data_IF_769525907651
#
_entry.id   IF_769525907651
#
_cell.length_a   1.000
_cell.length_b   1.000
_cell.length_c   1.000
_cell.angle_alpha   90.00
_cell.angle_beta   90.00
_cell.angle_gamma   90.00
#
_symmetry.space_group_name_H-M   'P 1'
#
loop_
_entity.id
_entity.type
_entity.pdbx_description
1 polymer ?
#
# COMPACT_ATOMS: atom_id res chain seq x y z
N UNK A 1 3.69 24.22 -16.81
CA UNK A 1 5.34 24.34 -17.27
C UNK A 1 5.94 22.74 -16.46
N UNK A 2 5.92 22.19 -15.61
CA UNK A 2 6.98 21.49 -15.28
C UNK A 2 6.25 20.15 -15.15
N UNK A 3 5.32 19.98 -15.42
CA UNK A 3 3.95 18.52 -15.09
C UNK A 3 4.11 18.10 -13.58
N UNK A 4 4.74 19.12 -12.86
CA UNK A 4 4.36 18.75 -11.07
C UNK A 4 3.72 19.44 -10.34
N UNK A 5 3.25 19.47 -9.13
CA UNK A 5 2.84 19.74 -8.16
C UNK A 5 3.35 19.66 -6.84
N UNK A 6 3.16 20.96 -5.91
CA UNK A 6 3.41 21.21 -4.61
C UNK A 6 2.19 20.74 -3.67
N UNK A 7 2.87 19.44 -2.68
CA UNK A 7 1.63 19.17 -1.83
C UNK A 7 2.17 19.74 -0.29
N UNK A 8 1.22 19.96 0.13
CA UNK A 8 2.00 20.45 2.02
C UNK A 8 1.09 19.40 2.41
N UNK A 9 1.37 19.32 4.02
CA UNK A 9 0.40 18.49 4.84
C UNK A 9 -0.78 18.57 4.99
N UNK A 10 -2.05 18.07 5.14
CA UNK A 10 -3.24 17.85 5.18
C UNK A 10 -3.71 17.29 3.42
N UNK A 11 -2.88 17.84 2.57
CA UNK A 11 -3.13 17.52 0.77
C UNK A 11 -3.46 15.57 0.95
N UNK A 12 -5.09 15.57 0.63
CA UNK A 12 -4.86 13.79 0.39
C UNK A 12 -4.57 13.52 -1.10
N UNK A 13 -4.21 12.33 -1.53
CA UNK A 13 -4.28 11.99 -2.92
C UNK A 13 -5.42 11.91 -3.43
N UNK A 14 -6.79 11.63 -3.13
CA UNK A 14 -8.32 12.49 -3.05
C UNK A 14 -8.24 13.64 -3.94
N UNK A 15 -7.53 14.74 -3.17
CA UNK A 15 -7.73 15.88 -3.50
C UNK A 15 -6.98 16.17 -5.05
N UNK A 16 -5.81 15.54 -4.74
CA UNK A 16 -4.74 15.32 -5.74
C UNK A 16 -5.52 15.05 -7.52
N UNK A 17 -5.79 13.83 -7.45
CA UNK A 17 -6.66 13.12 -7.83
C UNK A 17 -7.62 13.49 -9.00
N UNK A 18 -8.51 14.36 -8.12
CA UNK A 18 -9.88 15.52 -8.54
C UNK A 18 -9.01 16.72 -9.13
N UNK A 19 -7.83 17.03 -8.58
CA UNK A 19 -7.18 18.15 -9.20
C UNK A 19 -6.45 18.03 -10.71
N UNK A 20 -5.83 16.74 -10.32
CA UNK A 20 -5.53 16.52 -11.89
C UNK A 20 -6.03 16.16 -13.13
N UNK A 21 -7.40 15.48 -12.49
CA UNK A 21 -7.90 14.57 -13.72
C UNK A 21 -8.63 15.63 -14.71
N UNK A 22 -9.12 16.69 -14.30
CA UNK A 22 -9.55 17.88 -15.77
C UNK A 22 -8.37 18.08 -16.40
N UNK A 23 -7.00 18.04 -15.88
CA UNK A 23 -5.99 18.38 -16.81
C UNK A 23 -5.30 16.94 -17.65
N UNK A 24 -6.15 15.91 -17.56
CA UNK A 24 -5.60 14.42 -17.93
C UNK A 24 -4.66 14.21 -17.62
N UNK A 25 -4.25 14.55 -16.69
CA UNK A 25 -3.43 13.64 -15.83
C UNK A 25 -3.39 12.84 -14.45
N UNK A 26 -2.30 12.11 -14.25
CA UNK A 26 -2.34 11.04 -12.68
C UNK A 26 -1.57 11.61 -11.64
N UNK A 27 -1.52 11.42 -10.41
CA UNK A 27 -0.92 11.66 -9.29
C UNK A 27 0.49 10.38 -9.88
N UNK A 28 1.55 10.65 -8.93
CA UNK A 28 2.47 9.44 -8.63
C UNK A 28 2.09 8.37 -8.32
N UNK A 29 1.15 8.14 -7.54
CA UNK A 29 0.71 7.06 -6.83
C UNK A 29 -0.87 6.94 -6.74
N UNK A 30 -1.05 5.50 -7.04
CA UNK A 30 -2.25 5.37 -6.60
C UNK A 30 -2.94 4.18 -5.33
N UNK A 31 -2.91 4.53 -4.44
CA UNK A 31 -3.06 4.26 -3.09
C UNK A 31 -4.62 3.65 -2.64
N UNK A 32 -4.97 1.81 -2.46
CA UNK A 32 -6.31 1.73 -1.93
C UNK A 32 -7.08 2.82 -1.21
N UNK A 33 -6.04 3.24 0.13
CA UNK A 33 -6.44 4.20 1.47
C UNK A 33 -6.90 5.26 0.43
N UNK A 34 -6.63 5.92 -0.63
CA UNK A 34 -6.88 7.33 -0.79
C UNK A 34 -8.78 7.57 -0.70
N UNK A 35 -9.25 7.18 -0.70
CA UNK A 35 -10.45 6.93 -0.32
C UNK A 35 -10.97 7.11 1.01
N UNK A 36 -9.96 6.68 2.25
CA UNK A 36 -10.32 7.14 3.11
C UNK A 36 -9.09 8.43 4.28
N UNK A 37 -8.39 8.98 2.92
CA UNK A 37 -8.12 10.36 3.42
C UNK A 37 -6.72 10.06 3.45
N UNK A 38 -5.84 8.98 3.05
CA UNK A 38 -4.51 9.41 2.54
C UNK A 38 -3.69 10.05 2.39
N UNK A 39 -2.55 10.85 3.04
CA UNK A 39 -2.16 11.97 2.59
C UNK A 39 -1.11 12.06 1.86
N UNK A 40 -0.35 13.01 0.99
CA UNK A 40 0.42 12.94 -0.09
C UNK A 40 1.49 12.91 0.31
N UNK A 41 1.93 13.68 1.68
CA UNK A 41 3.39 13.81 2.30
C UNK A 41 3.34 12.94 3.39
N UNK A 42 2.22 11.74 3.90
CA UNK A 42 2.43 10.56 4.76
C UNK A 42 2.62 9.56 3.51
N UNK A 43 2.13 9.42 2.80
CA UNK A 43 2.73 8.56 1.41
C UNK A 43 4.20 8.73 1.34
N UNK A 44 5.07 9.91 0.91
CA UNK A 44 6.41 10.02 0.85
C UNK A 44 7.14 10.01 2.35
N UNK A 45 6.67 10.01 2.93
CA UNK A 45 6.98 10.28 4.63
C UNK A 45 7.02 8.82 4.82
N UNK A 46 6.18 7.89 4.33
CA UNK A 46 6.29 6.59 4.34
C UNK A 46 6.82 5.49 3.36
N UNK A 47 7.61 6.07 2.25
CA UNK A 47 7.94 5.46 0.75
C UNK A 47 6.52 4.24 0.88
N UNK A 48 5.21 5.20 0.81
CA UNK A 48 4.16 4.05 0.67
C UNK A 48 3.74 3.77 -1.09
N UNK A 49 3.87 2.59 -1.28
CA UNK A 49 3.66 1.99 -2.71
C UNK A 49 2.31 2.29 -3.38
N UNK A 50 1.28 1.31 -4.19
CA UNK A 50 0.39 1.50 -4.37
C UNK A 50 0.39 0.22 -5.87
N UNK A 51 -0.98 0.21 -6.41
CA UNK A 51 -0.69 -0.66 -6.92
C UNK A 51 -0.43 -0.50 -8.74
N UNK A 52 0.55 0.77 -8.63
CA UNK A 52 1.00 1.15 -10.26
C UNK A 52 2.00 0.25 -10.48
N UNK A 53 1.90 -0.31 -11.51
CA UNK A 53 3.40 -1.06 -12.25
C UNK A 53 4.00 -0.36 -12.60
N UNK A 54 3.79 0.73 -13.28
CA UNK A 54 4.65 1.76 -14.08
C UNK A 54 6.04 2.42 -13.01
N UNK A 55 4.91 2.39 -11.65
CA UNK A 55 5.76 3.90 -10.68
C UNK A 55 6.11 3.20 -9.35
N UNK A 56 7.33 3.59 -8.95
CA UNK A 56 7.78 2.76 -7.61
C UNK A 56 6.78 3.51 -6.62
N UNK A 57 7.45 3.83 -5.25
CA UNK A 57 6.95 4.05 -4.14
C UNK A 57 6.98 5.56 -4.29
N UNK A 58 6.13 5.93 -3.49
CA UNK A 58 5.86 7.65 -3.52
C UNK A 58 7.41 8.74 -3.10
N UNK A 59 8.14 9.07 -3.66
CA UNK A 59 9.53 9.11 -3.66
C UNK A 59 9.59 10.63 -4.02
N UNK A 60 10.12 11.44 -3.68
CA UNK A 60 10.98 12.79 -3.99
C UNK A 60 12.34 12.65 -3.44
N UNK A 61 13.13 14.25 -3.69
CA UNK A 61 14.30 14.54 -3.32
C UNK A 61 13.76 15.65 -2.90
N UNK A 62 12.75 16.58 -3.80
CA UNK A 62 12.61 17.93 -3.45
C UNK A 62 11.44 18.12 -2.26
N UNK A 63 11.91 18.65 -1.05
CA UNK A 63 11.15 18.59 0.03
C UNK A 63 11.34 20.06 0.68
N UNK A 64 10.43 20.71 1.62
CA UNK A 64 11.02 21.52 2.38
C UNK A 64 10.22 21.50 3.55
N UNK A 65 11.12 20.91 4.56
CA UNK A 65 11.01 20.53 5.87
C UNK A 65 12.02 21.48 7.02
N UNK A 66 11.14 21.22 8.56
CA UNK A 66 12.83 21.21 9.22
C UNK A 66 12.73 20.07 10.23
N UNK A 67 14.37 20.60 10.73
CA UNK A 67 14.90 19.20 11.20
C UNK A 67 15.56 19.72 12.54
N UNK A 68 16.04 18.99 13.52
CA UNK A 68 16.42 19.33 14.99
C UNK A 68 18.19 19.06 14.79
N UNK A 69 18.73 19.42 14.46
CA UNK A 69 20.31 19.15 13.77
C UNK A 69 21.14 18.61 15.57
N UNK A 70 22.57 18.54 15.32
CA UNK A 70 23.35 17.99 16.11
C UNK A 70 24.06 19.00 17.44
N UNK A 71 23.28 19.89 17.18
CA UNK A 71 23.70 21.41 18.14
C UNK A 71 22.15 21.28 19.06
N UNK A 72 21.14 20.69 18.54
CA UNK A 72 19.91 20.75 19.03
C UNK A 72 19.19 22.24 18.77
N UNK A 73 19.53 22.63 17.62
CA UNK A 73 18.86 23.93 16.71
C UNK A 73 17.57 23.50 15.89
N UNK A 74 16.59 23.93 16.22
CA UNK A 74 15.44 23.84 14.64
C UNK A 74 16.30 24.58 13.38
N UNK A 75 16.60 24.08 12.16
CA UNK A 75 16.79 24.51 11.19
C UNK A 75 15.74 24.54 9.86
N UNK A 76 14.76 25.31 9.34
CA UNK A 76 14.14 25.30 7.87
C UNK A 76 14.83 24.83 6.87
N UNK A 77 15.04 23.71 6.01
CA UNK A 77 15.10 23.50 4.73
C UNK A 77 15.03 23.38 3.67
N UNK A 78 15.31 24.80 2.80
CA UNK A 78 14.70 24.24 1.67
C UNK A 78 15.20 23.43 0.30
N UNK A 79 14.81 22.77 -0.19
CA UNK A 79 15.71 21.80 -0.98
C UNK A 79 14.19 21.68 -2.02
N UNK A 80 13.23 22.18 -2.24
CA UNK A 80 11.77 22.42 -2.69
C UNK A 80 11.85 22.49 -4.01
N UNK A 81 13.12 22.97 -4.34
CA UNK A 81 13.73 24.07 -5.85
C UNK A 81 12.79 24.64 -5.88
N UNK A 82 12.49 25.59 -5.40
CA UNK A 82 11.53 26.94 -5.39
C UNK A 82 12.03 28.04 -4.62
N UNK A 83 12.80 29.29 -5.45
CA UNK A 83 12.93 30.64 -4.30
C UNK A 83 11.82 30.63 -4.00
N UNK A 84 11.75 30.59 -2.28
CA UNK A 84 10.27 31.07 -1.71
C UNK A 84 11.47 32.23 -0.37
N UNK A 85 12.33 33.09 -1.03
CA UNK A 85 12.97 34.09 0.25
C UNK A 85 14.11 33.69 0.95
N UNK A 86 14.69 34.50 2.03
CA UNK A 86 16.14 33.98 2.93
C UNK A 86 15.50 33.56 4.31
N UNK A 87 14.37 34.08 4.76
CA UNK A 87 14.23 33.76 6.15
C UNK A 87 13.01 32.41 6.50
N UNK A 88 13.02 31.93 7.60
CA UNK A 88 12.06 30.77 7.96
C UNK A 88 10.48 31.29 7.29
N UNK A 89 10.57 32.65 8.04
CA UNK A 89 9.19 33.54 7.92
C UNK A 89 8.73 33.81 6.15
N UNK A 90 9.74 34.03 5.69
CA UNK A 90 9.37 34.81 4.18
C UNK A 90 8.95 33.25 3.45
N UNK A 91 9.96 32.05 3.86
CA UNK A 91 9.58 30.98 2.96
C UNK A 91 8.75 30.61 3.33
N UNK A 92 7.99 30.05 4.23
CA UNK A 92 6.71 29.79 5.08
C UNK A 92 5.35 30.38 4.63
N UNK A 93 5.57 32.11 4.65
CA UNK A 93 4.74 32.85 3.97
C UNK A 93 4.32 32.67 2.46
N UNK A 94 5.43 32.77 1.68
CA UNK A 94 5.33 32.80 0.23
C UNK A 94 5.21 31.50 -0.34
N UNK A 95 5.46 30.13 0.33
CA UNK A 95 5.09 28.92 0.09
C UNK A 95 3.17 28.62 0.92
N UNK A 96 2.64 29.40 1.92
CA UNK A 96 1.22 29.53 2.04
C UNK A 96 0.42 29.98 1.12
N UNK A 97 1.30 31.32 0.97
CA UNK A 97 0.62 32.25 -0.20
C UNK A 97 0.44 32.60 -1.78
N UNK A 98 1.26 31.05 -2.44
CA UNK A 98 1.78 31.23 -3.90
C UNK A 98 2.34 32.03 -4.13
N UNK A 99 3.34 32.81 -3.09
CA UNK A 99 3.82 33.91 -3.65
C UNK A 99 4.81 33.62 -4.37
N UNK A 100 5.27 32.65 -5.25
CA UNK A 100 6.03 32.12 -6.48
C UNK A 100 5.13 31.94 -7.64
N UNK A 101 6.31 31.93 -8.73
CA UNK A 101 6.23 31.74 -10.14
C UNK A 101 6.91 31.06 -10.90
N UNK A 102 6.46 30.51 -12.09
CA UNK A 102 7.58 29.34 -12.57
C UNK A 102 8.67 30.35 -13.06
N UNK A 103 9.32 31.47 -13.00
CA UNK A 103 10.92 31.78 -12.85
C UNK A 103 11.51 31.80 -11.49
N UNK A 104 10.54 31.18 -10.60
CA UNK A 104 11.35 30.76 -9.15
C UNK A 104 12.06 29.94 -9.09
N UNK A 105 11.55 28.83 -9.67
CA UNK A 105 11.83 27.40 -10.13
C UNK A 105 12.83 27.24 -10.27
N UNK A 106 13.66 26.45 -9.61
CA UNK A 106 14.60 26.26 -9.86
C UNK A 106 15.22 24.57 -10.51
N UNK A 107 15.48 24.43 -12.02
CA UNK A 107 16.45 23.42 -12.14
C UNK A 107 17.33 22.77 -11.74
N UNK A 108 17.31 21.84 -11.25
CA UNK A 108 18.38 20.98 -10.82
C UNK A 108 17.93 19.35 -11.03
N UNK A 109 19.13 18.55 -10.72
CA UNK A 109 19.28 17.18 -11.14
C UNK A 109 18.17 16.47 -10.03
N UNK A 110 17.82 17.21 -8.73
CA UNK A 110 16.79 16.30 -8.47
C UNK A 110 15.85 15.70 -8.74
N UNK A 111 15.03 14.49 -8.27
CA UNK A 111 14.30 13.75 -8.43
C UNK A 111 12.74 14.10 -8.00
N UNK A 112 11.88 13.84 -8.88
CA UNK A 112 10.24 14.39 -8.14
C UNK A 112 9.69 13.46 -8.28
N UNK A 113 10.21 11.83 -8.64
CA UNK A 113 9.44 10.85 -8.53
C UNK A 113 10.87 9.85 -8.86
N UNK A 114 10.11 8.15 -8.64
CA UNK A 114 11.25 7.19 -8.75
C UNK A 114 10.94 7.00 -10.59
N UNK A 115 12.69 7.20 -11.29
CA UNK A 115 12.78 7.02 -12.53
C UNK A 115 13.48 6.11 -12.86
N UNK A 116 13.50 4.94 -12.04
CA UNK A 116 14.36 3.46 -11.99
C UNK A 116 13.64 2.77 -12.32
N UNK A 117 12.49 2.70 -11.58
CA UNK A 117 11.40 1.53 -11.08
C UNK A 117 11.19 0.84 -12.42
N UNK A 118 10.58 1.14 -13.39
CA UNK A 118 10.22 0.69 -14.44
C UNK A 118 10.85 -0.11 -14.87
N UNK A 119 12.79 0.19 -14.84
CA UNK A 119 13.77 -0.82 -15.27
C UNK A 119 13.78 -2.03 -14.18
N UNK A 120 13.34 -1.26 -13.12
CA UNK A 120 13.78 -2.62 -11.70
C UNK A 120 12.64 -3.45 -11.86
N UNK A 121 11.39 -3.16 -11.83
CA UNK A 121 10.76 -4.07 -12.14
C UNK A 121 10.41 -5.19 -13.26
N UNK A 122 10.85 -5.12 -14.25
CA UNK A 122 11.39 -5.76 -15.75
C UNK A 122 12.24 -6.51 -15.08
N UNK A 123 13.51 -6.64 -14.22
CA UNK A 123 14.14 -7.76 -13.45
C UNK A 123 14.15 -8.34 -13.14
N UNK A 124 13.15 -9.60 -13.66
CA UNK A 124 12.13 -10.38 -12.85
C UNK A 124 13.37 -11.68 -11.82
N UNK A 125 14.19 -12.01 -12.20
CA UNK A 125 15.40 -12.68 -12.13
C UNK A 125 16.37 -11.89 -10.59
N UNK A 126 16.44 -10.76 -10.68
CA UNK A 126 16.65 -9.89 -9.48
C UNK A 126 16.52 -10.67 -8.02
N UNK A 127 17.75 -11.22 -7.52
CA UNK A 127 17.78 -11.93 -5.72
C UNK A 127 17.21 -10.64 -4.83
N UNK A 128 16.47 -9.75 -5.23
CA UNK A 128 15.54 -8.46 -4.32
C UNK A 128 14.59 -8.38 -4.65
N UNK A 129 13.98 -7.69 -3.47
CA UNK A 129 12.24 -7.55 -4.00
C UNK A 129 12.11 -5.94 -5.03
N UNK A 130 11.68 -5.88 -5.58
CA UNK A 130 11.25 -4.37 -6.33
C UNK A 130 11.14 -3.33 -5.75
N UNK A 131 10.78 -3.39 -4.58
CA UNK A 131 10.23 -2.15 -3.51
C UNK A 131 9.62 -2.40 -1.76
N UNK A 132 9.98 -1.89 -1.26
CA UNK A 132 10.08 -1.95 -0.17
C UNK A 132 10.32 -0.73 1.03
N UNK A 133 9.67 -0.63 2.34
CA UNK A 133 10.18 1.09 3.00
C UNK A 133 11.09 1.51 2.76
N UNK A 134 11.90 0.18 3.95
CA UNK A 134 13.60 0.38 3.98
C UNK A 134 14.63 0.13 2.85
N UNK A 135 14.29 0.42 1.46
CA UNK A 135 15.08 0.32 0.45
C UNK A 135 15.95 1.92 0.20
N UNK A 136 16.91 1.42 0.99
CA UNK A 136 18.12 2.52 1.10
C UNK A 136 18.22 3.80 0.00
N UNK A 137 18.13 3.20 -1.52
CA UNK A 137 18.04 3.81 -2.51
C UNK A 137 16.88 4.97 -2.63
N UNK A 138 15.73 4.75 -2.15
CA UNK A 138 14.80 6.03 -1.88
C UNK A 138 14.64 6.43 -0.63
N UNK A 139 15.53 6.58 0.39
CA UNK A 139 15.92 7.02 1.71
C UNK A 139 16.33 8.45 1.58
N UNK A 140 15.63 9.11 1.17
CA UNK A 140 16.41 10.91 0.97
C UNK A 140 15.19 11.55 1.57
N UNK A 141 15.69 12.47 3.04
CA UNK A 141 15.15 13.41 3.56
C UNK A 141 13.64 13.23 3.86
N UNK A 142 12.91 13.84 3.03
CA UNK A 142 11.52 13.56 3.00
C UNK A 142 10.86 12.14 3.20
N UNK A 143 11.42 11.80 2.03
CA UNK A 143 11.26 10.26 1.22
C UNK A 143 11.83 9.40 2.35
N UNK A 144 10.48 8.61 2.84
CA UNK A 144 11.18 7.05 4.24
C UNK A 144 11.13 8.22 5.53
N UNK A 145 11.17 9.15 5.55
CA UNK A 145 12.08 9.71 6.95
C UNK A 145 10.77 9.79 8.14
N UNK A 146 9.53 8.96 7.91
CA UNK A 146 8.53 8.22 9.02
C UNK A 146 8.20 9.13 10.09
N UNK A 147 8.62 10.37 9.94
CA UNK A 147 8.42 11.42 11.39
C UNK A 147 9.49 12.21 12.05
N UNK A 148 10.65 11.38 11.53
CA UNK A 148 12.27 12.23 11.36
C UNK A 148 12.54 13.35 11.34
N UNK A 149 11.76 14.19 10.17
CA UNK A 149 11.61 15.60 9.66
C UNK A 149 10.15 16.19 10.08
N UNK A 150 9.65 17.39 10.34
CA UNK A 150 8.50 18.04 9.95
C UNK A 150 8.34 18.24 8.90
N UNK A 151 7.95 17.90 7.58
CA UNK A 151 8.07 17.95 6.14
C UNK A 151 6.94 19.47 6.13
N UNK A 152 6.97 20.32 5.53
CA UNK A 152 6.16 21.57 4.80
C UNK A 152 5.46 21.20 3.85
N UNK A 153 6.28 21.11 2.85
CA UNK A 153 5.44 20.46 1.24
C UNK A 153 6.74 19.80 0.55
N UNK A 154 5.98 19.26 -0.22
CA UNK A 154 6.73 18.37 -1.55
C UNK A 154 6.35 18.41 -2.37
N UNK A 155 7.71 18.19 -3.64
CA UNK A 155 7.42 18.85 -4.98
C UNK A 155 7.35 16.96 -5.76
N UNK A 156 6.40 17.01 -6.57
CA UNK A 156 6.00 15.72 -7.03
C UNK A 156 5.41 15.84 -8.71
N UNK A 157 6.09 14.77 -9.47
CA UNK A 157 5.78 14.28 -10.90
C UNK A 157 4.27 14.33 -10.61
N UNK A 158 4.01 14.25 -12.04
CA UNK A 158 2.35 14.07 -12.29
C UNK A 158 2.61 13.38 -13.87
N UNK A 159 1.80 12.62 -14.02
CA UNK A 159 1.59 11.78 -15.51
C UNK A 159 0.89 11.91 -16.40
N UNK A 160 0.59 11.32 -17.31
CA UNK A 160 -0.17 11.98 -18.40
C UNK A 160 -1.27 10.55 -17.84
N UNK A 161 -2.36 10.81 -17.68
CA UNK A 161 -3.92 9.93 -17.84
C UNK A 161 -4.17 9.06 -18.65
N UNK A 162 -3.75 7.18 -18.74
CA UNK A 162 -4.23 6.60 -19.78
C UNK A 162 -5.66 7.10 -20.88
N UNK A 163 -5.61 7.29 -21.77
CA UNK A 163 -6.84 7.13 -22.56
C UNK A 163 -7.85 5.96 -22.90
N UNK A 164 -7.81 4.82 -22.84
CA UNK A 164 -7.66 3.65 -22.47
C UNK A 164 -7.18 2.81 -21.79
N UNK A 165 -8.02 2.01 -21.51
CA UNK A 165 -7.38 1.02 -20.42
C UNK A 165 -8.95 -0.29 -20.60
N UNK A 166 -7.81 -1.27 -20.20
CA UNK A 166 -8.55 -2.40 -20.18
C UNK A 166 -8.60 -3.64 -18.97
N UNK A 167 -9.21 -4.04 -18.63
CA UNK A 167 -9.33 -5.20 -17.36
C UNK A 167 -9.07 -6.48 -18.04
N UNK A 168 -8.29 -8.14 -17.71
CA UNK A 168 -8.08 -9.07 -18.08
C UNK A 168 -8.71 -9.67 -16.61
N UNK A 169 -9.21 -10.43 -16.30
CA UNK A 169 -9.90 -11.20 -15.41
C UNK A 169 -9.25 -12.67 -15.44
N UNK A 170 -8.06 -13.54 -14.85
CA UNK A 170 -7.53 -14.33 -14.53
C UNK A 170 -8.02 -15.40 -13.63
N UNK A 171 -7.74 -16.83 -13.78
CA UNK A 171 -8.21 -17.70 -12.94
C UNK A 171 -7.15 -18.71 -13.47
N UNK A 172 -6.55 -19.44 -12.26
CA UNK A 172 -6.31 -20.71 -12.53
C UNK A 172 -6.36 -21.63 -10.82
N UNK A 173 -6.07 -22.64 -10.85
CA UNK A 173 -5.43 -23.45 -10.04
C UNK A 173 -4.00 -24.15 -9.40
N UNK A 174 -3.46 -23.83 -10.11
CA UNK A 174 -1.85 -23.63 -10.14
C UNK A 174 -1.01 -22.23 -10.21
N UNK A 175 -0.63 -21.69 -8.96
CA UNK A 175 0.17 -20.42 -8.79
C UNK A 175 1.19 -20.53 -10.19
N UNK A 176 1.95 -21.55 -10.29
CA UNK A 176 2.64 -21.35 -11.45
C UNK A 176 2.22 -20.47 -12.53
N UNK A 177 1.24 -20.67 -12.67
CA UNK A 177 0.34 -19.89 -14.34
C UNK A 177 0.43 -18.51 -13.67
N UNK A 178 -0.09 -17.82 -12.85
CA UNK A 178 0.29 -16.67 -12.87
C UNK A 178 1.94 -16.10 -12.39
N UNK A 179 2.89 -17.30 -12.31
CA UNK A 179 4.23 -16.40 -11.90
C UNK A 179 4.51 -16.10 -13.37
N UNK A 180 4.17 -17.11 -14.51
CA UNK A 180 4.36 -17.43 -15.66
C UNK A 180 3.79 -15.87 -16.24
N UNK A 181 2.64 -16.08 -16.32
CA UNK A 181 2.08 -14.81 -16.63
C UNK A 181 3.36 -13.28 -15.90
N UNK A 182 3.35 -13.13 -14.88
CA UNK A 182 3.76 -12.12 -13.72
C UNK A 182 5.30 -11.94 -14.95
N UNK A 183 5.86 -12.80 -15.15
CA UNK A 183 7.51 -12.83 -15.43
C UNK A 183 7.31 -12.49 -16.94
N UNK A 184 6.56 -12.77 -17.92
CA UNK A 184 6.44 -12.74 -19.40
C UNK A 184 6.25 -11.45 -19.55
N UNK A 185 5.16 -11.00 -18.86
CA UNK A 185 4.86 -9.75 -19.08
C UNK A 185 5.14 -8.54 -19.25
N UNK A 186 6.28 -9.13 -17.54
CA UNK A 186 7.29 -7.52 -17.20
C UNK A 186 8.30 -7.75 -18.42
N UNK A 187 8.85 -9.23 -18.71
CA UNK A 187 10.27 -9.43 -19.16
C UNK A 187 10.11 -9.18 -20.47
N UNK A 188 9.03 -9.10 -21.21
CA UNK A 188 8.73 -9.24 -23.28
C UNK A 188 7.80 -8.60 -23.15
N UNK A 189 7.21 -8.01 -22.50
CA UNK A 189 6.09 -6.61 -23.08
C UNK A 189 6.85 -5.89 -22.99
N UNK A 190 6.62 -4.96 -24.38
CA UNK A 190 6.91 -3.50 -24.42
C UNK A 190 6.11 -2.50 -23.75
N UNK A 191 4.62 -2.97 -23.21
CA UNK A 191 3.86 -1.95 -22.60
C UNK A 191 3.39 -2.84 -21.29
N UNK A 192 4.52 -2.04 -20.02
CA UNK A 192 4.03 -2.44 -18.43
C UNK A 192 2.46 -2.44 -18.31
N UNK A 193 1.81 -3.34 -17.83
CA UNK A 193 0.00 -3.13 -17.12
C UNK A 193 0.46 -1.72 -16.35
N UNK A 194 -0.73 -1.17 -16.57
CA UNK A 194 -1.23 -0.23 -15.03
C UNK A 194 -0.90 -0.59 -13.89
N UNK A 195 -1.84 -1.97 -13.48
CA UNK A 195 -2.01 -2.68 -12.27
C UNK A 195 -1.74 -4.49 -12.76
N UNK A 196 -1.75 -5.02 -11.65
CA UNK A 196 -1.65 -6.35 -11.67
C UNK A 196 -2.26 -6.60 -10.00
N UNK A 197 -3.81 -7.20 -10.13
CA UNK A 197 -4.03 -7.58 -8.40
C UNK A 197 -4.39 -9.05 -8.27
N UNK A 198 -4.07 -9.69 -7.26
CA UNK A 198 -3.83 -10.91 -7.04
C UNK A 198 -4.78 -10.66 -5.76
N UNK A 199 -5.66 -11.98 -5.58
CA UNK A 199 -6.98 -12.49 -4.83
C UNK A 199 -6.89 -14.29 -4.87
N UNK A 200 -6.67 -14.79 -3.74
CA UNK A 200 -6.60 -16.13 -3.30
C UNK A 200 -8.51 -16.34 -2.85
N UNK A 201 -9.15 -17.77 -3.47
CA UNK A 201 -10.69 -17.57 -3.40
C UNK A 201 -10.71 -17.38 -1.99
N UNK A 202 -9.83 -17.62 -0.78
CA UNK A 202 -10.27 -17.81 0.53
C UNK A 202 -10.54 -16.41 1.14
N UNK A 203 -9.97 -14.75 0.41
CA UNK A 203 -9.88 -13.85 0.29
C UNK A 203 -11.10 -13.08 -0.21
N UNK A 204 -11.45 -13.74 -1.58
CA UNK A 204 -12.80 -13.76 -2.21
C UNK A 204 -13.72 -13.66 -1.82
N UNK A 205 -13.89 -15.38 -0.85
CA UNK A 205 -15.51 -15.27 0.08
C UNK A 205 -15.58 -14.43 1.28
N UNK A 206 -13.99 -14.48 1.91
CA UNK A 206 -14.62 -13.61 3.09
C UNK A 206 -14.64 -11.90 2.44
N UNK A 207 -14.00 -11.68 1.60
CA UNK A 207 -14.45 -9.86 0.68
C UNK A 207 -16.03 -9.96 0.50
N UNK A 208 -16.54 -11.11 -0.34
CA UNK A 208 -17.93 -11.17 -0.63
C UNK A 208 -18.75 -11.22 0.41
N UNK A 209 -18.82 -11.80 1.53
CA UNK A 209 -19.85 -11.67 2.56
C UNK A 209 -18.96 -10.09 3.57
N UNK A 210 -17.79 -10.16 4.22
CA UNK A 210 -17.49 -9.18 5.32
C UNK A 210 -17.45 -7.80 4.17
N UNK A 211 -17.01 -7.77 3.17
CA UNK A 211 -16.63 -6.67 2.44
C UNK A 211 -17.97 -6.04 1.66
N UNK A 212 -18.92 -6.60 1.58
CA UNK A 212 -20.56 -6.36 0.82
C UNK A 212 -20.53 -5.00 1.07
N UNK A 213 -20.83 -4.23 2.34
CA UNK A 213 -21.75 -3.08 2.58
C UNK A 213 -20.50 -2.16 2.60
N UNK A 214 -18.95 -2.05 2.43
CA UNK A 214 -17.83 -1.40 2.39
C UNK A 214 -18.22 -1.51 0.70
N UNK A 215 -18.13 -2.27 -0.39
CA UNK A 215 -18.25 -2.43 -1.88
C UNK A 215 -19.39 -1.38 -2.31
N UNK A 216 -20.47 -1.59 -1.18
CA UNK A 216 -22.07 -1.06 -2.24
C UNK A 216 -21.45 0.27 -2.02
N UNK A 217 -21.43 0.76 -0.26
CA UNK A 217 -21.42 2.05 -0.19
C UNK A 217 -20.38 2.85 -1.00
N UNK A 218 -19.28 2.24 -1.38
CA UNK A 218 -17.97 2.45 -2.55
C UNK A 218 -18.68 2.88 -4.02
N UNK A 219 -19.31 1.73 -4.18
CA UNK A 219 -20.38 1.96 -5.59
C UNK A 219 -21.36 2.77 -6.09
N UNK A 220 -21.72 2.71 -5.10
CA UNK A 220 -23.08 3.83 -5.02
C UNK A 220 -22.73 5.31 -4.44
N UNK A 221 -22.09 5.57 -3.73
CA UNK A 221 -21.96 6.74 -3.13
C UNK A 221 -20.81 7.28 -3.79
N UNK A 222 -19.71 6.45 -3.92
CA UNK A 222 -18.06 6.72 -4.38
C UNK A 222 -17.60 6.94 -3.26
N UNK A 223 -15.86 7.23 -3.83
CA UNK A 223 -15.16 6.70 -2.11
C UNK A 223 -14.88 8.39 -1.45
N UNK A 224 -15.42 9.08 -2.34
CA UNK A 224 -15.21 10.78 -0.92
C UNK A 224 -16.46 10.73 -0.46
N UNK A 225 -17.28 9.85 0.22
CA UNK A 225 -18.28 9.90 1.68
C UNK A 225 -17.41 8.95 2.24
N UNK A 226 -16.45 7.92 2.38
CA UNK A 226 -15.77 6.80 3.16
C UNK A 226 -15.52 7.40 4.38
N UNK A 227 -14.42 8.90 4.22
CA UNK A 227 -13.82 9.33 5.23
C UNK A 227 -15.25 9.75 6.13
N UNK A 228 -16.05 10.48 6.16
CA UNK A 228 -17.34 10.49 6.54
C UNK A 228 -18.20 9.74 7.38
N UNK A 229 -18.70 8.68 6.59
CA UNK A 229 -18.76 7.20 6.93
C UNK A 229 -18.47 6.37 8.38
N UNK A 230 -16.67 6.33 7.66
CA UNK A 230 -15.77 6.03 9.01
C UNK A 230 -15.68 7.01 10.09
N UNK A 231 -16.08 8.02 10.28
CA UNK A 231 -15.85 9.29 11.15
C UNK A 231 -17.37 9.04 11.91
N UNK A 232 -18.91 8.76 11.39
CA UNK A 232 -19.69 8.99 11.98
C UNK A 232 -19.77 7.27 13.02
N UNK A 233 -19.46 6.27 11.69
CA UNK A 233 -19.72 4.52 12.60
C UNK A 233 -18.64 4.50 14.03
N UNK A 234 -17.54 5.46 13.81
CA UNK A 234 -16.06 5.32 14.91
C UNK A 234 -16.92 6.14 16.14
N UNK A 235 -17.56 7.33 15.96
CA UNK A 235 -18.22 8.06 16.97
C UNK A 235 -19.23 7.09 17.86
N UNK A 236 -19.67 6.35 17.03
CA UNK A 236 -21.01 5.57 17.35
C UNK A 236 -20.28 4.67 18.44
N UNK A 237 -19.51 3.62 17.59
CA UNK A 237 -19.04 2.78 18.50
C UNK A 237 -18.26 2.86 19.16
N UNK A 238 -17.93 4.58 19.65
CA UNK A 238 -17.48 4.81 20.72
C UNK A 238 -18.18 5.17 22.26
N UNK A 239 -19.46 5.43 21.60
CA UNK A 239 -20.77 5.54 22.49
C UNK A 239 -20.86 4.19 23.44
N UNK A 240 -21.65 3.44 22.06
CA UNK A 240 -21.78 1.82 22.46
C UNK A 240 -21.62 1.10 23.18
N UNK A 241 -20.31 1.22 22.76
CA UNK A 241 -19.31 0.35 23.53
C UNK A 241 -19.16 0.66 25.18
N UNK A 242 -19.31 1.86 25.52
CA UNK A 242 -19.53 2.33 26.61
C UNK A 242 -20.51 1.65 27.63
N UNK A 243 -21.72 0.84 26.56
CA UNK A 243 -22.91 0.50 27.23
C UNK A 243 -22.67 -0.89 28.02
N UNK A 244 -22.60 -1.37 29.32
CA UNK A 244 -22.08 -2.71 29.30
C UNK A 244 -22.44 -3.98 29.07
N UNK A 245 -24.16 -3.57 28.96
CA UNK A 245 -25.08 -4.98 28.63
C UNK A 245 -25.62 -4.67 27.01
N UNK A 246 -24.86 -3.54 26.10
CA UNK A 246 -24.84 -3.99 24.32
C UNK A 246 -23.27 -5.01 24.44
N UNK A 247 -23.52 -5.75 22.79
CA UNK A 247 -22.55 -6.61 22.72
C UNK A 247 -21.50 -5.66 21.89
N UNK A 248 -20.08 -6.42 22.11
CA UNK A 248 -19.39 -5.27 21.33
C UNK A 248 -18.99 -5.35 20.06
N UNK A 249 -18.94 -4.41 19.52
CA UNK A 249 -19.10 -4.44 18.24
C UNK A 249 -20.37 -4.25 17.15
N UNK A 250 -21.66 -3.97 18.25
CA UNK A 250 -23.00 -3.94 17.70
C UNK A 250 -23.16 -3.31 16.17
N UNK A 251 -22.65 -2.53 15.44
CA UNK A 251 -22.54 -1.83 14.34
C UNK A 251 -22.07 -2.87 13.52
N UNK A 252 -20.96 -3.34 13.60
CA UNK A 252 -20.36 -4.41 12.68
C UNK A 252 -21.12 -5.41 12.17
N UNK A 253 -22.18 -5.89 13.45
CA UNK A 253 -23.06 -7.14 13.81
C UNK A 253 -24.09 -6.71 12.63
N UNK A 254 -24.63 -5.25 13.20
CA UNK A 254 -26.08 -4.94 12.34
C UNK A 254 -25.98 -4.78 11.37
N UNK A 255 -24.44 -4.28 10.44
CA UNK A 255 -24.45 -3.91 9.32
C UNK A 255 -24.21 -5.29 8.22
N UNK A 256 -23.56 -6.48 9.31
CA UNK A 256 -23.37 -7.56 8.83
C UNK A 256 -24.99 -8.17 8.73
N UNK A 257 -25.87 -7.82 9.17
CA UNK A 257 -27.23 -8.58 9.07
C UNK A 257 -27.61 -8.24 7.69
N UNK A 258 -27.76 -6.54 8.10
CA UNK A 258 -28.59 -6.16 6.95
C UNK A 258 -27.85 -6.18 5.63
N UNK A 259 -26.15 -6.41 5.31
CA UNK A 259 -25.85 -6.53 4.33
C UNK A 259 -26.42 -7.90 3.52
N UNK A 260 -27.26 -9.11 4.00
CA UNK A 260 -27.29 -10.20 4.20
C UNK A 260 -28.88 -10.32 3.09
N UNK A 261 -29.14 -9.06 3.42
CA UNK A 261 -30.70 -8.67 2.75
C UNK A 261 -30.31 -7.94 1.51
N UNK A 262 -29.30 -7.41 1.06
CA UNK A 262 -29.20 -6.66 -0.32
C UNK A 262 -28.56 -8.17 -1.28
N UNK A 263 -29.06 -7.58 -2.74
CA UNK A 263 -28.78 -8.41 -3.71
C UNK A 263 -27.04 -8.40 -4.18
N UNK A 264 -27.11 -9.69 -4.77
CA UNK A 264 -25.50 -9.80 -5.07
C UNK A 264 -24.98 -8.65 -5.72
N UNK A 265 -23.64 -8.23 -5.35
CA UNK A 265 -22.89 -7.03 -5.85
C UNK A 265 -21.82 -7.59 -7.19
N UNK A 266 -21.32 -8.83 -7.18
CA UNK A 266 -20.53 -8.78 -8.08
C UNK A 266 -20.89 -9.83 -9.11
N UNK A 267 -19.96 -9.50 -10.34
CA UNK A 267 -20.32 -9.56 -11.71
C UNK A 267 -20.67 -10.91 -11.90
N UNK A 268 -21.34 -11.80 -12.49
CA UNK A 268 -21.65 -13.42 -13.04
C UNK A 268 -20.54 -14.33 -13.21
N UNK A 269 -19.91 -13.30 -14.11
CA UNK A 269 -18.40 -13.80 -14.59
C UNK A 269 -17.57 -14.39 -13.48
N UNK A 270 -17.61 -12.82 -12.63
CA UNK A 270 -15.86 -13.56 -10.78
C UNK A 270 -16.56 -14.38 -10.50
N UNK A 271 -17.88 -14.82 -10.60
CA UNK A 271 -18.58 -15.75 -9.41
C UNK A 271 -18.15 -17.11 -10.00
N UNK A 272 -18.41 -16.97 -11.58
CA UNK A 272 -18.06 -18.59 -12.15
C UNK A 272 -16.87 -18.67 -12.42
N UNK A 273 -15.53 -17.69 -12.35
CA UNK A 273 -14.30 -17.96 -12.05
C UNK A 273 -13.92 -18.25 -10.78
N UNK A 274 -14.57 -17.69 -9.80
CA UNK A 274 -14.40 -18.21 -8.39
C UNK A 274 -14.45 -20.02 -7.81
N UNK A 275 -15.86 -19.86 -8.45
CA UNK A 275 -16.37 -21.52 -8.15
C UNK A 275 -15.59 -22.26 -8.82
N UNK A 276 -14.44 -21.91 -9.92
CA UNK A 276 -13.62 -22.71 -10.57
C UNK A 276 -12.34 -22.80 -10.53
N UNK A 277 -11.75 -21.41 -9.74
CA UNK A 277 -10.06 -21.35 -9.58
C UNK A 277 -10.03 -20.89 -8.30
N UNK A 278 -8.51 -21.25 -7.94
CA UNK A 278 -8.42 -20.60 -6.49
C UNK A 278 -7.65 -19.25 -6.49
N UNK A 279 -6.62 -19.40 -7.68
CA UNK A 279 -5.76 -18.07 -7.86
C UNK A 279 -6.72 -16.93 -9.28
N UNK A 280 -6.72 -15.56 -8.53
CA UNK A 280 -7.66 -14.83 -9.74
C UNK A 280 -6.54 -13.24 -9.55
N UNK A 281 -6.48 -13.33 -11.26
CA UNK A 281 -5.73 -11.77 -11.19
C UNK A 281 -6.49 -10.79 -11.97
N UNK A 282 -6.39 -9.62 -11.34
CA UNK A 282 -7.17 -8.76 -11.98
C UNK A 282 -6.06 -7.88 -12.84
N UNK A 283 -5.49 -8.06 -14.13
CA UNK A 283 -4.49 -7.15 -14.89
C UNK A 283 -5.26 -6.44 -15.68
N UNK A 284 -5.00 -5.10 -15.68
CA UNK A 284 -5.64 -3.77 -16.23
C UNK A 284 -3.96 -3.64 -16.69
N UNK A 285 -4.33 -3.07 -18.54
CA UNK A 285 -3.70 -2.74 -19.55
C UNK A 285 -4.07 -1.35 -20.10
N UNK A 286 -3.30 -0.88 -20.51
CA UNK A 286 -3.41 0.28 -21.37
C UNK A 286 -2.85 0.84 -23.04
N UNK A 287 -3.54 1.42 -23.73
CA UNK A 287 -3.17 1.58 -24.75
C UNK A 287 -2.89 0.57 -25.74
N UNK A 288 -1.79 0.50 -26.35
CA UNK A 288 -1.25 -0.61 -27.52
C UNK A 288 -1.34 -1.38 -26.71
N UNK A 289 -0.66 -1.89 -25.24
CA UNK A 289 -0.43 -2.68 -24.08
C UNK A 289 -1.82 -4.18 -23.95
N UNK A 290 -2.97 -3.05 -24.63
CA UNK A 290 -4.15 -3.69 -24.83
C UNK A 290 -3.95 -5.04 -25.39
N UNK A 291 -3.62 -4.63 -26.67
CA UNK A 291 -3.54 -5.71 -28.03
C UNK A 291 -2.66 -6.56 -28.12
N UNK A 292 -1.68 -6.43 -27.37
CA UNK A 292 -0.69 -6.96 -26.53
C UNK A 292 -0.83 -7.79 -25.66
N UNK A 293 -1.34 -7.53 -24.99
CA UNK A 293 -1.89 -8.37 -23.81
C UNK A 293 -3.45 -9.38 -23.85
N UNK A 294 -3.97 -9.46 -25.36
CA UNK A 294 -5.00 -9.80 -25.93
C UNK A 294 -4.67 -10.99 -26.67
N UNK A 295 -3.41 -10.38 -27.06
CA UNK A 295 -2.99 -11.65 -28.08
C UNK A 295 -2.23 -12.97 -27.75
N UNK A 296 -1.38 -12.44 -26.34
CA UNK A 296 -0.80 -13.30 -25.65
C UNK A 296 -1.20 -13.92 -24.71
N UNK A 297 -2.56 -13.41 -24.17
CA UNK A 297 -3.51 -14.50 -23.54
C UNK A 297 -4.00 -15.50 -24.20
N UNK A 298 -4.50 -15.17 -24.84
CA UNK A 298 -5.11 -16.14 -25.99
C UNK A 298 -4.01 -17.56 -26.89
N UNK A 299 -2.98 -17.27 -26.52
CA UNK A 299 -1.76 -17.94 -27.33
C UNK A 299 -1.38 -18.91 -25.73
N UNK A 300 -1.57 -17.81 -24.62
CA UNK A 300 -0.87 -18.83 -23.85
C UNK A 300 -2.02 -19.77 -23.18
N UNK A 301 -3.36 -19.46 -22.84
CA UNK A 301 -3.93 -20.40 -22.20
C UNK A 301 -4.82 -21.09 -23.57
N UNK A 302 -4.92 -21.69 -24.58
CA UNK A 302 -4.48 -22.36 -25.59
C UNK A 302 -4.03 -23.90 -24.58
N UNK A 303 -2.78 -23.52 -23.96
CA UNK A 303 -2.06 -24.65 -23.90
C UNK A 303 -2.11 -24.71 -22.17
N UNK A 304 -2.02 -23.57 -21.20
CA UNK A 304 -1.69 -23.46 -20.00
C UNK A 304 -3.31 -23.92 -19.44
N UNK A 305 -2.96 -24.72 -18.17
CA UNK A 305 -4.24 -24.69 -17.21
C UNK A 305 -4.91 -23.56 -16.33
N UNK A 306 -6.18 -23.37 -16.64
CA UNK A 306 -6.67 -21.93 -16.15
C UNK A 306 -7.53 -20.76 -17.38
N UNK A 307 -7.79 -20.16 -17.14
CA UNK A 307 -8.51 -18.79 -18.08
C UNK A 307 -8.51 -17.34 -17.86
N UNK A 308 -8.97 -16.89 -18.65
CA UNK A 308 -9.62 -15.24 -18.69
C UNK A 308 -10.67 -15.18 -19.26
N UNK A 309 -10.77 -13.70 -19.00
CA UNK A 309 -11.69 -13.03 -19.88
C UNK A 309 -11.45 -11.71 -19.88
N UNK A 310 -12.03 -11.13 -20.99
CA UNK A 310 -11.99 -9.51 -21.49
C UNK A 310 -13.00 -8.80 -20.48
N UNK A 311 -12.65 -7.98 -19.24
CA UNK A 311 -14.00 -7.54 -18.81
C UNK A 311 -14.62 -6.39 -19.49
N UNK A 312 -16.20 -6.17 -19.70
CA UNK A 312 -16.34 -5.09 -19.06
C UNK A 312 -15.78 -3.86 -18.27
N UNK A 313 -15.92 -2.62 -18.86
CA UNK A 313 -15.64 -1.16 -17.68
C UNK A 313 -16.36 -1.60 -16.34
N UNK A 314 -17.86 -1.82 -16.32
CA UNK A 314 -18.10 -2.17 -15.03
C UNK A 314 -17.75 -3.77 -14.32
N UNK A 315 -17.39 -4.51 -15.17
CA UNK A 315 -16.76 -5.75 -14.19
C UNK A 315 -15.44 -5.19 -13.82
N UNK A 316 -14.57 -4.88 -14.51
CA UNK A 316 -12.73 -4.26 -14.52
C UNK A 316 -13.20 -3.14 -13.47
N UNK A 317 -14.22 -2.37 -13.14
CA UNK A 317 -13.87 -1.69 -12.12
C UNK A 317 -14.69 -2.21 -10.63
N UNK A 318 -15.40 -3.26 -10.78
CA UNK A 318 -16.04 -4.29 -9.61
C UNK A 318 -15.28 -4.80 -9.23
N UNK A 319 -14.35 -5.42 -10.15
CA UNK A 319 -13.07 -6.49 -9.76
C UNK A 319 -12.27 -6.13 -8.85
N UNK A 320 -11.80 -4.44 -9.39
CA UNK A 320 -10.68 -3.75 -8.34
C UNK A 320 -11.01 -3.04 -7.29
N UNK A 321 -12.50 -2.73 -7.43
CA UNK A 321 -13.55 -2.37 -5.98
C UNK A 321 -13.50 -3.80 -5.18
N UNK A 322 -13.91 -4.90 -5.75
CA UNK A 322 -13.87 -6.16 -4.60
C UNK A 322 -12.60 -6.72 -4.02
N UNK A 323 -11.30 -6.55 -4.11
CA UNK A 323 -10.03 -6.80 -3.70
C UNK A 323 -9.72 -5.36 -2.93
N UNK A 324 -10.41 -3.74 -3.35
CA UNK A 324 -10.22 -2.91 -2.40
C UNK A 324 -10.86 -3.28 -0.80
N UNK A 325 -12.56 -3.91 -1.51
CA UNK A 325 -13.37 -4.06 -0.14
C UNK A 325 -12.21 -5.49 0.76
N UNK A 326 -11.77 -6.07 0.58
CA UNK A 326 -11.04 -7.26 0.94
C UNK A 326 -10.22 -6.59 2.33
N UNK A 327 -9.58 -5.15 1.96
CA UNK A 327 -8.63 -4.99 3.48
C UNK A 327 -9.24 -4.85 4.18
N UNK A 328 -10.78 -4.71 4.43
CA UNK A 328 -11.57 -4.41 5.91
C UNK A 328 -12.25 -5.47 6.22
N UNK A 329 -12.39 -6.34 5.14
CA UNK A 329 -13.13 -8.01 5.16
C UNK A 329 -12.79 -8.79 6.98
N UNK A 330 -11.59 -8.83 6.77
CA UNK A 330 -10.66 -10.00 8.04
C UNK A 330 -11.18 -8.90 9.07
N UNK A 331 -10.96 -7.45 9.52
CA UNK A 331 -11.39 -6.61 10.45
C UNK A 331 -12.73 -6.88 10.90
N UNK A 332 -14.02 -6.94 9.65
CA UNK A 332 -14.79 -7.42 10.16
C UNK A 332 -15.70 -8.68 10.41
N UNK A 333 -14.90 -9.82 9.63
CA UNK A 333 -14.33 -10.92 10.18
C UNK A 333 -14.29 -10.92 11.93
N UNK A 334 -13.54 -10.62 12.32
CA UNK A 334 -13.35 -10.56 14.09
C UNK A 334 -14.03 -9.79 14.75
N UNK A 335 -14.54 -8.24 14.11
CA UNK A 335 -15.70 -7.98 14.73
C UNK A 335 -16.85 -8.84 15.02
N UNK A 336 -17.21 -9.63 13.84
CA UNK A 336 -18.49 -10.42 14.12
C UNK A 336 -18.21 -11.50 15.06
N UNK A 337 -17.26 -12.32 14.92
CA UNK A 337 -16.53 -13.89 15.62
C UNK A 337 -15.96 -13.30 16.84
N UNK A 338 -15.21 -12.34 17.00
CA UNK A 338 -14.48 -12.32 18.40
C UNK A 338 -15.09 -13.00 19.34
N UNK A 339 -15.49 -13.94 19.85
CA UNK A 339 -15.42 -15.14 20.42
C UNK A 339 -14.80 -16.39 20.32
N UNK A 340 -14.71 -16.73 18.53
CA UNK A 340 -14.32 -17.79 18.35
C UNK A 340 -12.69 -17.10 17.64
N UNK A 341 -12.67 -16.12 17.61
CA UNK A 341 -11.33 -15.46 16.78
C UNK A 341 -10.68 -14.24 17.74
N UNK A 342 -9.22 -14.69 18.06
CA UNK A 342 -8.59 -14.28 18.69
C UNK A 342 -8.15 -12.80 18.38
N UNK A 343 -8.00 -12.95 17.23
CA UNK A 343 -7.03 -10.75 16.15
C UNK A 343 -7.06 -11.78 14.87
N UNK A 344 -6.39 -10.67 14.36
CA UNK A 344 -6.44 -10.71 12.77
C UNK A 344 -4.64 -10.25 12.48
N UNK A 345 -3.72 -11.52 12.11
CA UNK A 345 -2.27 -10.75 12.67
C UNK A 345 -2.38 -10.12 10.67
N UNK A 346 -2.36 -8.90 10.26
CA UNK A 346 -1.61 -8.46 8.96
C UNK A 346 -0.07 -8.27 8.76
N UNK A 347 -0.42 -9.05 8.03
CA UNK A 347 1.73 -9.53 6.97
C UNK A 347 1.46 -8.35 5.94
N UNK A 348 2.64 -7.59 5.45
CA UNK A 348 2.87 -6.52 4.52
C UNK A 348 4.32 -6.80 4.25
N UNK A 349 4.13 -7.80 3.16
CA UNK A 349 5.68 -8.39 2.40
C UNK A 349 5.70 -7.97 1.08
N UNK A 350 7.04 -7.84 0.72
CA UNK A 350 7.92 -7.41 -0.17
C UNK A 350 8.74 -9.03 -0.82
N UNK A 351 8.39 -10.19 -1.77
CA UNK A 351 8.94 -10.97 -1.91
C UNK A 351 10.02 -10.51 -3.06
N UNK A 352 11.06 -11.25 -2.91
CA UNK A 352 12.13 -11.66 -4.12
C UNK A 352 11.74 -11.59 -5.47
N UNK A 353 12.43 -10.78 -6.16
CA UNK A 353 11.30 -10.45 -8.27
C UNK A 353 11.76 -12.11 -8.64
N UNK A 354 12.73 -12.58 -8.21
CA UNK A 354 12.85 -14.49 -8.85
C UNK A 354 12.62 -15.44 -7.58
N UNK A 355 11.64 -15.26 -7.11
CA UNK A 355 11.13 -16.09 -6.08
C UNK A 355 9.48 -16.76 -6.70
N UNK A 356 10.16 -17.71 -7.26
CA UNK A 356 9.27 -18.54 -8.08
C UNK A 356 8.09 -19.20 -7.39
N UNK A 357 8.16 -19.60 -5.67
CA UNK A 357 7.41 -20.04 -4.84
C UNK A 357 6.41 -19.23 -4.23
N UNK A 358 6.46 -18.34 -5.01
CA UNK A 358 5.57 -16.98 -4.37
C UNK A 358 4.26 -17.43 -3.66
N UNK A 359 3.57 -18.11 -3.67
CA UNK A 359 2.59 -18.45 -2.78
C UNK A 359 2.69 -19.10 -2.00
N UNK A 360 2.63 -18.69 -0.56
CA UNK A 360 2.93 -19.17 1.25
C UNK A 360 2.26 -20.83 0.92
N UNK A 361 3.01 -21.37 1.77
CA UNK A 361 3.31 -22.68 2.30
C UNK A 361 3.56 -22.68 3.48
N UNK A 362 2.82 -22.39 4.59
CA UNK A 362 2.91 -22.34 6.04
C UNK A 362 3.06 -24.01 6.84
N UNK A 363 4.08 -24.11 7.96
CA UNK A 363 4.13 -25.10 8.26
C UNK A 363 2.96 -26.10 8.75
N UNK A 364 2.68 -27.24 9.00
CA UNK A 364 1.21 -27.47 9.71
C UNK A 364 0.58 -26.89 11.05
N UNK A 365 2.53 -26.45 11.84
CA UNK A 365 1.87 -26.15 12.92
C UNK A 365 1.45 -24.83 13.49
N UNK A 366 1.27 -24.01 12.31
CA UNK A 366 1.50 -22.71 12.25
C UNK A 366 -0.21 -22.60 11.03
N UNK A 367 -0.66 -23.30 10.46
CA UNK A 367 -2.18 -23.19 9.37
C UNK A 367 -2.87 -23.77 11.02
N UNK A 368 -2.49 -24.79 12.03
CA UNK A 368 -3.20 -25.16 12.98
C UNK A 368 -3.75 -24.32 13.63
N UNK A 369 -2.93 -23.62 13.97
CA UNK A 369 -3.55 -21.95 14.48
C UNK A 369 -4.45 -20.91 13.96
N UNK A 370 -5.03 -20.95 12.64
CA UNK A 370 -5.72 -19.80 12.14
C UNK A 370 -7.10 -20.43 11.57
N UNK A 371 -7.94 -19.75 11.14
CA UNK A 371 -9.16 -20.30 11.20
C UNK A 371 -9.28 -19.35 9.25
N UNK A 372 -8.19 -18.19 9.23
CA UNK A 372 -8.79 -18.07 7.50
C UNK A 372 -7.22 -17.58 7.09
N UNK A 373 -6.74 -17.74 6.05
CA UNK A 373 -6.02 -16.88 5.23
C UNK A 373 -6.80 -16.05 4.25
N UNK A 374 -6.24 -14.57 4.21
CA UNK A 374 -6.98 -13.87 3.12
C UNK A 374 -5.57 -13.37 2.65
N UNK A 375 -5.27 -13.88 1.15
CA UNK A 375 -4.31 -13.82 0.28
C UNK A 375 -4.60 -12.83 -0.36
N UNK A 376 -3.96 -11.60 -0.69
CA UNK A 376 -4.19 -10.73 -1.59
C UNK A 376 -2.54 -9.95 -2.16
N UNK A 377 -2.76 -8.80 -2.86
CA UNK A 377 -1.34 -8.18 -3.25
C UNK A 377 -0.97 -7.70 -4.63
N UNK A 378 -0.41 -6.80 -4.93
CA UNK A 378 -0.04 -6.58 -5.81
C UNK A 378 1.08 -7.16 -6.72
N UNK A 379 0.03 -7.51 -7.54
CA UNK A 379 1.14 -9.56 -8.02
C UNK A 379 2.54 -9.07 -9.18
N UNK A 380 2.38 -8.27 -9.36
CA UNK A 380 3.40 -7.64 -10.43
C UNK A 380 4.38 -7.79 -9.89
N UNK A 381 4.63 -6.92 -8.52
CA UNK A 381 5.81 -6.57 -7.61
C UNK A 381 6.19 -7.21 -6.66
N UNK A 382 5.43 -8.26 -6.72
CA UNK A 382 5.46 -9.34 -5.64
C UNK A 382 5.42 -8.63 -4.00
N UNK A 383 4.74 -7.67 -3.93
CA UNK A 383 4.27 -7.15 -2.53
C UNK A 383 2.91 -7.86 -2.46
N UNK A 384 2.91 -8.29 -1.09
CA UNK A 384 1.75 -9.67 -0.84
C UNK A 384 0.93 -8.49 0.52
N UNK A 385 -0.39 -8.40 0.92
CA UNK A 385 -1.30 -8.31 1.64
C UNK A 385 -1.65 -9.29 2.23
N UNK A 386 -1.42 -10.30 3.81
CA UNK A 386 -1.85 -10.95 4.03
C UNK A 386 -1.93 -11.05 5.46
N UNK A 387 -3.58 -11.54 5.71
CA UNK A 387 -4.48 -11.32 6.69
C UNK A 387 -4.79 -12.08 7.60
N UNK A 388 -4.04 -12.78 8.51
CA UNK A 388 -4.30 -14.29 9.41
C UNK A 388 -5.31 -14.28 10.07
N UNK A 389 -6.29 -15.08 10.28
CA UNK A 389 -7.22 -14.99 11.03
C UNK A 389 -6.90 -15.95 12.46
N UNK A 390 -6.43 -15.57 13.46
CA UNK A 390 -6.41 -16.42 14.31
C UNK A 390 -7.29 -17.35 15.40
N UNK A 391 -7.37 -18.12 15.49
CA UNK A 391 -7.66 -19.29 16.82
C UNK A 391 -8.08 -18.60 18.26
N UNK A 392 -9.21 -18.34 18.37
CA UNK A 392 -9.12 -17.94 20.13
C UNK A 392 -8.05 -18.81 21.39
N UNK A 393 -7.73 -17.95 21.50
CA UNK A 393 -6.11 -18.27 22.90
C UNK A 393 -4.61 -18.44 22.29
N UNK A 394 -4.50 -18.24 20.72
CA UNK A 394 -3.52 -17.77 20.14
C UNK A 394 -2.69 -16.18 20.38
N UNK A 395 -1.25 -16.76 21.16
CA UNK A 395 -1.42 -15.36 21.23
C UNK A 395 -0.33 -15.05 19.67
N UNK A 396 -1.09 -13.73 19.25
CA UNK A 396 -0.51 -13.01 17.72
C UNK A 396 0.77 -12.36 17.91
N UNK A 397 1.61 -12.20 19.11
CA UNK A 397 2.92 -12.13 19.15
C UNK A 397 3.93 -12.88 18.56
N UNK A 398 3.63 -13.98 19.53
CA UNK A 398 4.57 -15.39 19.14
C UNK A 398 4.36 -15.83 18.11
N UNK A 399 3.06 -15.97 17.28
CA UNK A 399 2.58 -16.18 15.66
C UNK A 399 3.79 -15.27 14.97
N UNK A 400 3.42 -14.17 15.05
CA UNK A 400 3.90 -13.17 14.30
C UNK A 400 5.64 -13.23 14.17
N UNK A 401 6.25 -13.95 15.17
CA UNK A 401 7.59 -13.86 15.56
C UNK A 401 8.13 -15.07 14.69
N UNK A 402 7.55 -15.95 14.62
CA UNK A 402 7.40 -17.53 13.75
C UNK A 402 7.55 -16.86 12.48
N UNK A 403 6.29 -16.36 12.01
CA UNK A 403 6.07 -16.16 10.82
C UNK A 403 7.25 -15.42 9.82
N UNK A 404 8.11 -14.22 10.97
CA UNK A 404 8.68 -13.43 10.24
C UNK A 404 9.80 -13.85 10.02
N UNK A 405 10.29 -15.10 11.17
CA UNK A 405 11.39 -15.77 10.66
C UNK A 405 11.39 -16.68 9.35
N UNK A 406 10.48 -17.26 8.83
CA UNK A 406 9.73 -17.94 8.09
C UNK A 406 10.04 -16.63 6.30
N UNK A 407 9.75 -15.67 6.60
CA UNK A 407 9.80 -14.43 5.23
C UNK A 407 11.61 -14.16 5.28
N UNK A 408 11.90 -14.18 6.50
CA UNK A 408 13.83 -14.44 6.55
C UNK A 408 14.08 -15.19 5.81
N UNK A 409 13.99 -16.42 6.20
CA UNK A 409 14.63 -17.53 5.49
C UNK A 409 14.24 -17.44 4.08
N UNK A 410 13.22 -16.60 3.37
CA UNK A 410 12.90 -16.61 1.75
C UNK A 410 13.34 -15.52 1.50
N UNK A 411 14.23 -14.63 2.60
CA UNK A 411 14.46 -13.25 2.16
C UNK A 411 14.01 -12.27 1.91
N UNK A 412 12.60 -12.28 1.95
CA UNK A 412 11.73 -11.31 2.04
C UNK A 412 12.15 -10.06 2.65
N UNK A 413 11.29 -9.26 2.34
CA UNK A 413 11.57 -7.64 2.99
C UNK A 413 10.11 -7.02 3.70
N UNK A 414 10.01 -6.49 4.63
CA UNK A 414 8.87 -6.08 5.54
C UNK A 414 9.14 -5.29 6.62
N UNK A 415 7.77 -4.17 6.49
CA UNK A 415 7.10 -3.88 5.76
C UNK A 415 7.25 -3.37 4.32
N UNK A 416 6.52 -3.92 3.46
CA UNK A 416 6.71 -3.98 1.67
C UNK A 416 6.29 -2.09 1.76
N UNK A 417 4.81 -2.14 2.28
CA UNK A 417 4.32 -0.67 2.13
C UNK A 417 3.74 0.19 3.62
N UNK A 418 3.57 -0.54 4.43
CA UNK A 418 2.66 -0.12 5.73
C UNK A 418 3.14 -0.73 7.07
N UNK A 419 3.22 0.09 7.70
CA UNK A 419 3.34 0.17 9.60
C UNK A 419 4.84 -0.12 9.60
N UNK A 420 5.31 0.81 8.91
CA UNK A 420 6.79 0.86 8.78
C UNK A 420 6.84 2.32 10.21
N UNK A 421 7.85 1.24 11.13
CA UNK A 421 8.48 1.90 12.37
C UNK A 421 6.84 1.49 13.88
N UNK A 422 5.90 1.48 13.37
CA UNK A 422 5.15 0.91 14.06
C UNK A 422 4.89 -0.64 14.90
N UNK A 423 4.80 -1.38 13.74
CA UNK A 423 5.02 -3.22 13.81
C UNK A 423 5.64 -3.50 13.56
N UNK A 424 6.93 -2.89 13.07
CA UNK A 424 8.09 -3.80 12.43
C UNK A 424 9.29 -2.90 13.03
N UNK A 425 10.35 -3.97 13.22
CA UNK A 425 11.87 -3.33 13.85
C UNK A 425 12.24 -2.96 12.71
N UNK A 426 12.98 -1.65 12.65
CA UNK A 426 13.92 -0.58 11.41
C UNK A 426 15.26 -1.72 11.28
N UNK A 427 15.55 -2.26 10.00
CA UNK A 427 16.54 -2.82 9.59
C UNK A 427 17.66 -1.79 9.90
N UNK A 428 19.23 -2.17 9.81
CA UNK A 428 20.46 -1.80 10.28
C UNK A 428 20.32 -0.17 9.10
N UNK A 429 19.77 -0.13 8.19
CA UNK A 429 19.93 0.57 7.27
C UNK A 429 19.13 1.97 7.58
N UNK A 430 17.60 1.37 7.83
CA UNK A 430 16.83 2.20 7.87
C UNK A 430 17.05 2.73 9.34
N UNK A 431 17.58 2.69 10.26
CA UNK A 431 18.04 2.77 11.32
C UNK A 431 18.99 4.25 11.28
N UNK A 432 19.97 3.76 10.74
CA UNK A 432 21.06 4.58 10.22
C UNK A 432 20.24 5.60 9.10
N UNK A 433 19.35 6.10 8.89
CA UNK A 433 19.29 6.77 7.88
C UNK A 433 18.25 7.67 8.86
N UNK A 434 17.26 6.98 9.78
CA UNK A 434 16.80 7.73 10.92
C UNK A 434 17.88 8.47 11.61
N UNK A 435 18.81 8.22 11.96
CA UNK A 435 20.12 8.82 13.06
C UNK A 435 20.42 9.79 11.85
N UNK A 436 20.71 9.75 10.85
CA UNK A 436 20.96 10.96 10.14
C UNK A 436 20.22 12.22 10.28
N UNK A 437 19.10 11.74 10.04
CA UNK A 437 17.64 12.69 9.88
C UNK A 437 17.28 13.76 11.17
N UNK A 438 17.91 13.23 12.10
CA UNK A 438 17.58 13.38 13.49
C UNK A 438 18.68 12.81 14.53
N UNK A 439 19.36 13.10 14.66
CA UNK A 439 20.50 13.08 15.38
C UNK A 439 20.71 13.42 16.74
N UNK A 440 19.44 14.30 17.57
CA UNK A 440 19.38 13.99 18.92
C UNK A 440 17.94 13.38 19.24
N UNK A 441 17.67 12.25 18.39
CA UNK A 441 16.32 11.72 18.59
C UNK A 441 15.36 12.39 19.10
N UNK A 442 14.98 13.71 18.55
CA UNK A 442 13.65 14.61 18.95
C UNK A 442 12.55 14.23 18.60
N UNK A 443 12.60 14.00 17.24
CA UNK A 443 11.16 13.67 16.23
C UNK A 443 10.90 12.19 16.07
N UNK A 444 9.85 11.92 16.98
CA UNK A 444 8.93 10.47 16.59
C UNK A 444 9.78 9.37 17.27
N UNK A 445 10.93 9.62 18.29
CA UNK A 445 11.63 9.11 19.27
C UNK A 445 10.94 7.41 19.05
N UNK A 446 11.65 6.31 19.24
CA UNK A 446 11.08 4.87 19.53
C UNK A 446 10.54 4.01 17.95
N UNK A 447 10.66 5.28 17.27
CA UNK A 447 10.69 4.53 15.85
C UNK A 447 11.21 3.66 15.62
N UNK A 448 10.41 2.64 14.40
CA UNK A 448 11.35 0.78 14.41
C UNK A 448 11.60 0.16 15.44
N UNK A 449 11.10 0.44 16.52
CA UNK A 449 11.71 -0.26 17.82
C UNK A 449 12.91 -0.06 18.28
N UNK A 450 13.21 1.29 17.90
CA UNK A 450 14.52 2.12 18.31
C UNK A 450 14.34 3.27 19.67
N UNK A 451 15.71 2.95 20.37
CA UNK A 451 15.93 3.99 21.55
C UNK A 451 14.71 4.84 21.62
N UNK A 452 14.07 5.71 22.77
CA UNK A 452 13.43 6.80 23.02
C UNK A 452 13.98 7.70 23.66
N UNK A 453 15.83 7.11 23.89
CA UNK A 453 16.56 8.51 24.24
C UNK A 453 17.00 9.52 23.76
N UNK A 454 17.47 10.68 24.54
CA UNK A 454 18.04 11.12 23.49
C UNK A 454 19.39 10.77 22.73
N UNK A 455 20.01 11.65 21.73
CA UNK A 455 20.92 11.69 21.07
C UNK A 455 21.22 9.68 20.96
N UNK A 456 20.29 9.06 20.81
CA UNK A 456 20.58 7.56 20.44
C UNK A 456 20.97 6.86 21.51
N UNK A 457 20.60 6.89 22.66
CA UNK A 457 21.89 6.67 23.73
C UNK A 457 21.24 5.06 24.10
N UNK A 458 21.87 4.13 24.68
CA UNK A 458 21.52 2.48 24.83
C UNK A 458 21.33 1.90 23.73
N UNK A 459 21.59 2.70 22.50
CA UNK A 459 21.16 2.12 20.79
C UNK A 459 22.53 1.30 20.72
N UNK A 460 23.31 0.69 21.73
CA UNK A 460 24.61 -0.25 20.91
C UNK A 460 23.86 -1.24 19.91
N UNK A 461 25.07 -1.27 18.51
CA UNK A 461 24.94 -2.25 17.81
C UNK A 461 24.52 -3.83 18.08
N UNK A 462 25.05 -4.03 19.27
CA UNK A 462 25.09 -5.61 20.10
C UNK A 462 23.86 -6.11 20.28
N UNK A 463 23.08 -6.69 19.71
CA UNK A 463 21.48 -7.66 19.85
C UNK A 463 21.81 -7.97 20.84
N UNK A 464 20.98 -7.53 21.93
CA UNK A 464 20.61 -7.83 23.74
C UNK A 464 19.18 -7.23 23.13
N UNK A 465 18.57 -7.95 23.82
CA UNK A 465 17.37 -8.23 23.99
C UNK A 465 17.00 -8.21 25.92
N UNK A 466 16.66 -6.34 25.76
CA UNK A 466 16.44 -6.16 27.11
C UNK A 466 14.45 -5.83 27.12
N UNK A 467 13.79 -6.87 28.17
CA UNK A 467 12.28 -6.78 28.39
C UNK A 467 12.31 -5.25 29.02
N UNK A 468 11.59 -4.19 29.04
CA UNK A 468 10.84 -3.53 29.76
C UNK A 468 10.04 -3.07 29.25
#
# INVERSE_FOLDING_TARGET
>A
EFNQVVAMPGSTLYDLEKILKPLGREPHSLIGSSCIGASVVGGICNSSGGSLVRRGPAYTELALYGRVNDDGKVELVNHLGIDLGNTPEEILTNLQNRGYSSEDVQVSDKLASDHEYAERVRDVDADSPSRFNADERRLFEASGCAGKLAVFAVRLDTFPADKKTQVFYIGSNNPDVLEDIRRYILSEFKNLPVAGEYMHRGCFDIAEIYGKDTFLMIDKFGTDKMPMFFTIKGRMDAVLNKVPFLPSNLIDRTMQVLSKLWPSHLPHRMKEFRDRYEHHLMLKMAGDGIDEAKVWLKSYFAHADGGYFECTPEEGAKAFLHRFAAAGSAVRYHAVHNKDVEDVLPLDIALRRNDRDWFEKLPPEIEDLLVHKLYCGHFMCHVMHQDYVLKKGVNPKELKEKMLALLDERGAQYPAEHNVGHLYKAPPQLKSFYKNADPTNTMNPGLGKTTKRKHWEGDCGCGQSGDH
#
